data_IF_400263417488
#
_entry.id   IF_400263417488
#
_cell.length_a   1.000
_cell.length_b   1.000
_cell.length_c   1.000
_cell.angle_alpha   90.00
_cell.angle_beta   90.00
_cell.angle_gamma   90.00
#
_symmetry.space_group_name_H-M   'P 1'
#
loop_
_entity.id
_entity.type
_entity.pdbx_description
1 polymer ?
#
# COMPACT_ATOMS: atom_id res chain seq x y z
N UNK A 1 -28.00 -11.32 -37.90
CA UNK A 1 -27.28 -11.27 -36.34
C UNK A 1 -26.77 -12.55 -36.30
N UNK A 2 -26.05 -13.11 -36.24
CA UNK A 2 -25.11 -14.45 -35.46
C UNK A 2 -25.32 -13.93 -33.84
N UNK A 3 -26.47 -15.14 -33.46
CA UNK A 3 -26.41 -15.01 -32.10
C UNK A 3 -25.04 -15.89 -31.68
N UNK A 4 -23.73 -15.44 -31.13
CA UNK A 4 -23.45 -16.12 -30.49
C UNK A 4 -23.73 -16.55 -29.07
N UNK A 5 -24.01 -17.81 -29.36
CA UNK A 5 -24.36 -19.11 -28.64
C UNK A 5 -23.36 -19.16 -27.36
N UNK A 6 -23.24 -17.94 -26.01
CA UNK A 6 -22.43 -17.75 -25.07
C UNK A 6 -22.67 -19.50 -24.36
N UNK A 7 -21.63 -20.52 -24.35
CA UNK A 7 -21.62 -21.54 -23.40
C UNK A 7 -21.72 -21.32 -22.16
N UNK A 8 -22.55 -21.94 -21.65
CA UNK A 8 -23.33 -21.70 -19.79
C UNK A 8 -21.80 -22.18 -18.94
N UNK A 9 -20.75 -21.17 -18.77
CA UNK A 9 -19.63 -21.88 -18.07
C UNK A 9 -20.19 -22.15 -16.35
N UNK A 10 -19.42 -23.02 -15.55
CA UNK A 10 -19.36 -23.41 -14.09
C UNK A 10 -18.37 -22.52 -13.35
N UNK A 11 -18.70 -21.24 -12.98
CA UNK A 11 -17.85 -20.18 -12.01
C UNK A 11 -18.29 -20.05 -10.54
N UNK A 12 -16.73 -19.93 -10.39
CA UNK A 12 -16.57 -20.13 -8.67
C UNK A 12 -16.57 -18.65 -8.21
N UNK A 13 -17.14 -17.97 -7.53
CA UNK A 13 -17.17 -16.60 -6.69
C UNK A 13 -17.03 -16.61 -5.53
N UNK A 14 -15.48 -16.12 -5.29
CA UNK A 14 -15.05 -16.64 -3.54
C UNK A 14 -15.09 -15.40 -2.87
N UNK A 15 -16.01 -15.01 -1.73
CA UNK A 15 -16.00 -14.30 -0.82
C UNK A 15 -17.79 -13.46 -1.32
N UNK A 16 -18.82 -13.54 -0.24
CA UNK A 16 -20.33 -13.20 -0.41
C UNK A 16 -20.50 -11.57 0.67
N UNK A 17 -19.07 -10.69 -0.24
CA UNK A 17 -19.49 -9.17 0.47
C UNK A 17 -19.78 -8.30 -0.97
N UNK A 18 -20.06 -7.21 -0.88
CA UNK A 18 -21.23 -6.29 -2.00
C UNK A 18 -20.35 -6.65 -3.61
N UNK A 19 -19.00 -6.86 -3.70
CA UNK A 19 -18.35 -7.40 -4.90
C UNK A 19 -18.64 -8.58 -5.30
N UNK A 20 -19.04 -9.73 -4.30
CA UNK A 20 -19.19 -10.73 -4.57
C UNK A 20 -20.52 -11.01 -5.22
N UNK A 21 -21.62 -10.54 -4.44
CA UNK A 21 -23.05 -10.37 -4.41
C UNK A 21 -23.49 -9.86 -5.61
N UNK A 22 -22.47 -9.06 -5.98
CA UNK A 22 -22.64 -7.96 -7.55
C UNK A 22 -22.47 -8.86 -8.73
N UNK A 23 -21.19 -9.70 -8.69
CA UNK A 23 -20.57 -10.78 -9.53
C UNK A 23 -21.15 -11.83 -9.73
N UNK A 24 -22.01 -12.42 -8.71
CA UNK A 24 -22.32 -13.72 -8.58
C UNK A 24 -23.73 -13.14 -9.46
N UNK A 25 -24.26 -12.14 -9.22
CA UNK A 25 -25.86 -11.85 -10.15
C UNK A 25 -25.61 -11.86 -11.57
N UNK A 26 -24.23 -10.60 -11.80
CA UNK A 26 -24.27 -11.02 -13.47
C UNK A 26 -24.11 -12.01 -14.09
N UNK A 27 -22.94 -12.77 -13.29
CA UNK A 27 -22.80 -13.99 -14.01
C UNK A 27 -24.09 -15.07 -13.92
N UNK A 28 -24.88 -14.84 -13.15
CA UNK A 28 -26.09 -15.62 -13.71
C UNK A 28 -27.00 -15.19 -14.62
N UNK A 29 -26.99 -13.48 -14.57
CA UNK A 29 -28.02 -13.04 -15.77
C UNK A 29 -27.17 -13.14 -17.05
N UNK A 30 -26.10 -13.44 -17.53
CA UNK A 30 -25.55 -14.03 -18.83
C UNK A 30 -25.51 -15.19 -18.84
N UNK A 31 -26.76 -16.02 -17.78
CA UNK A 31 -26.82 -17.45 -17.79
C UNK A 31 -25.46 -18.73 -17.62
N UNK A 32 -24.23 -17.96 -16.57
CA UNK A 32 -23.53 -19.04 -16.12
C UNK A 32 -24.42 -19.47 -14.69
N UNK A 33 -23.46 -21.15 -14.90
CA UNK A 33 -23.70 -21.62 -13.23
C UNK A 33 -22.70 -21.19 -12.71
N UNK A 34 -23.40 -20.49 -11.07
CA UNK A 34 -22.45 -20.00 -10.32
C UNK A 34 -22.47 -20.60 -9.00
N UNK A 35 -21.14 -20.54 -8.14
CA UNK A 35 -21.17 -20.92 -6.71
C UNK A 35 -20.63 -20.09 -6.32
N UNK A 36 -21.22 -19.47 -5.20
CA UNK A 36 -21.05 -18.27 -4.54
C UNK A 36 -19.90 -19.52 -2.77
N UNK A 37 -18.93 -19.29 -2.51
CA UNK A 37 -17.85 -20.17 -1.38
C UNK A 37 -18.32 -18.84 -0.30
N UNK A 38 -18.21 -19.00 0.86
CA UNK A 38 -18.52 -17.67 2.05
C UNK A 38 -18.12 -18.23 3.12
N UNK A 39 -16.22 -18.12 3.99
CA UNK A 39 -16.14 -17.87 4.77
C UNK A 39 -16.56 -18.13 6.44
N UNK A 40 -18.01 -17.25 5.88
CA UNK A 40 -18.85 -16.43 7.36
C UNK A 40 -20.02 -17.59 7.65
N UNK A 41 -20.85 -16.89 8.43
CA UNK A 41 -22.29 -18.14 8.36
C UNK A 41 -22.99 -17.46 7.19
N UNK A 42 -22.66 -16.09 7.66
CA UNK A 42 -24.19 -15.40 6.65
C UNK A 42 -23.13 -14.68 5.44
N UNK A 43 -23.93 -13.61 4.38
CA UNK A 43 -23.21 -12.61 3.60
C UNK A 43 -22.96 -11.26 4.09
N UNK A 44 -22.51 -10.25 3.35
CA UNK A 44 -21.88 -9.12 3.62
C UNK A 44 -20.45 -8.40 3.99
N UNK A 45 -19.54 -9.68 3.86
CA UNK A 45 -18.35 -9.52 3.99
C UNK A 45 -17.71 -8.40 5.40
N UNK A 46 -17.57 -7.40 5.04
CA UNK A 46 -17.30 -6.60 5.97
C UNK A 46 -18.01 -6.16 6.79
N UNK A 47 -19.78 -6.47 6.02
CA UNK A 47 -20.62 -5.29 6.72
C UNK A 47 -21.77 -6.13 7.51
N UNK A 48 -20.87 -7.58 7.54
CA UNK A 48 -21.58 -8.62 8.58
C UNK A 48 -20.80 -8.48 9.93
N UNK A 49 -21.63 -7.28 10.03
CA UNK A 49 -20.79 -6.86 11.89
C UNK A 49 -20.57 -8.30 12.79
N UNK A 50 -19.75 -8.18 13.49
CA UNK A 50 -19.38 -9.45 14.79
C UNK A 50 -18.80 -8.08 15.76
N UNK A 51 -19.60 -8.48 16.98
CA UNK A 51 -19.19 -8.03 18.27
C UNK A 51 -17.53 -8.23 19.09
N UNK A 52 -17.21 -9.77 18.30
CA UNK A 52 -16.03 -9.94 18.93
C UNK A 52 -14.86 -9.15 18.24
N UNK A 53 -13.58 -9.04 18.69
CA UNK A 53 -12.27 -8.72 18.31
C UNK A 53 -11.53 -10.36 18.57
N UNK A 54 -9.90 -10.00 17.37
CA UNK A 54 -8.68 -10.73 17.45
C UNK A 54 -8.66 -10.76 18.89
N UNK A 55 -8.61 -11.75 19.81
CA UNK A 55 -8.07 -11.60 21.57
C UNK A 55 -6.97 -12.02 21.41
N UNK A 56 -6.40 -12.92 20.67
CA UNK A 56 -5.16 -13.30 20.94
C UNK A 56 -3.77 -12.71 19.70
N UNK A 57 -4.61 -12.26 18.76
CA UNK A 57 -3.48 -11.27 17.78
C UNK A 57 -4.48 -10.15 17.53
N UNK A 58 -4.26 -8.97 18.42
CA UNK A 58 -4.76 -7.39 18.27
C UNK A 58 -4.13 -6.75 17.12
N UNK A 59 -2.87 -7.09 16.39
CA UNK A 59 -2.51 -6.51 15.48
C UNK A 59 -2.74 -7.33 13.91
N UNK A 60 -3.37 -8.31 14.06
CA UNK A 60 -3.56 -9.07 13.10
C UNK A 60 -2.12 -9.63 12.15
N UNK A 61 -1.39 -9.64 12.94
CA UNK A 61 -0.43 -10.49 12.15
C UNK A 61 -0.68 -12.14 11.61
N UNK A 62 -1.09 -12.84 12.15
CA UNK A 62 -1.71 -14.08 11.54
C UNK A 62 -2.32 -13.86 10.07
N UNK A 63 -1.70 -15.00 9.04
CA UNK A 63 -2.12 -14.67 7.77
C UNK A 63 -3.64 -15.06 7.81
N UNK A 64 -4.24 -15.56 8.89
CA UNK A 64 -5.79 -15.92 8.54
C UNK A 64 -6.09 -15.20 10.17
N UNK A 65 -7.30 -14.51 9.92
CA UNK A 65 -8.09 -13.97 10.96
C UNK A 65 -9.42 -14.78 11.81
N UNK A 66 -9.47 -15.03 12.87
CA UNK A 66 -10.64 -15.57 13.54
C UNK A 66 -11.98 -14.47 13.40
N UNK A 67 -11.85 -13.36 13.84
CA UNK A 67 -12.56 -12.22 13.19
C UNK A 67 -12.40 -11.44 11.98
N UNK A 68 -13.51 -11.41 11.05
CA UNK A 68 -13.55 -11.26 9.93
C UNK A 68 -13.87 -9.67 9.63
N UNK A 69 -14.77 -8.99 10.50
CA UNK A 69 -15.32 -8.14 10.48
C UNK A 69 -14.36 -7.02 11.19
N UNK A 70 -14.19 -5.73 10.30
CA UNK A 70 -13.21 -4.53 10.92
C UNK A 70 -14.66 -3.28 11.26
N UNK A 71 -15.89 -3.70 11.31
CA UNK A 71 -16.51 -2.72 12.00
C UNK A 71 -16.58 -2.53 13.48
N UNK A 72 -16.90 -1.17 14.01
CA UNK A 72 -17.82 -0.72 15.52
C UNK A 72 -18.53 -0.30 15.35
N UNK A 73 -19.31 -0.91 16.14
CA UNK A 73 -20.97 -0.80 16.64
C UNK A 73 -21.71 0.49 16.22
N UNK A 74 -20.83 1.85 16.70
CA UNK A 74 -21.10 2.63 16.31
C UNK A 74 -20.83 3.49 14.89
N UNK A 75 -20.64 2.62 13.90
CA UNK A 75 -20.10 3.49 12.45
C UNK A 75 -20.69 3.78 11.65
N UNK A 76 -21.12 4.89 11.09
CA UNK A 76 -21.42 4.85 10.29
C UNK A 76 -21.57 5.29 8.86
N UNK A 77 -22.01 5.54 7.57
CA UNK A 77 -21.05 5.21 6.34
C UNK A 77 -21.08 6.63 6.26
N UNK A 78 -19.82 7.17 5.42
CA UNK A 78 -19.49 8.22 5.37
C UNK A 78 -19.42 8.77 3.83
N UNK A 79 -20.23 7.71 2.89
CA UNK A 79 -20.92 8.14 1.88
C UNK A 79 -22.46 8.51 1.76
N UNK A 80 -23.47 9.26 1.44
CA UNK A 80 -24.67 9.38 1.34
C UNK A 80 -25.44 8.07 0.48
N UNK A 81 -26.62 7.50 1.34
CA UNK A 81 -27.25 5.98 0.39
C UNK A 81 -27.07 6.03 -0.57
N UNK A 82 -27.56 7.62 -1.60
CA UNK A 82 -27.87 7.66 -2.72
C UNK A 82 -27.00 7.59 -3.84
N UNK A 83 -25.64 7.24 -3.30
CA UNK A 83 -24.47 7.29 -4.02
C UNK A 83 -23.50 5.68 -4.07
N UNK A 84 -23.99 5.22 -2.49
CA UNK A 84 -24.02 3.51 -2.32
C UNK A 84 -24.64 2.63 -3.02
N UNK A 85 -25.48 2.88 -3.55
CA UNK A 85 -26.85 1.81 -4.39
C UNK A 85 -26.34 1.64 -5.80
N UNK A 86 -26.66 0.47 -5.80
CA UNK A 86 -26.28 -0.12 -6.99
C UNK A 86 -27.10 0.42 -8.04
N UNK A 87 -26.51 1.47 -9.83
CA UNK A 87 -27.33 1.61 -10.14
C UNK A 87 -28.40 0.95 -10.57
N UNK A 88 -29.27 -0.34 -10.33
CA UNK A 88 -30.11 -0.90 -10.52
C UNK A 88 -30.98 -1.77 -9.52
N UNK A 89 -30.53 -1.17 -8.55
CA UNK A 89 -30.94 -1.61 -7.16
C UNK A 89 -30.55 -0.54 -6.38
N UNK A 90 -31.44 0.73 -6.29
CA UNK A 90 -30.98 2.18 -5.42
C UNK A 90 -31.75 1.69 -3.87
N UNK A 91 -30.43 2.42 -3.04
CA UNK A 91 -30.35 2.24 -1.48
C UNK A 91 -31.42 3.41 -1.47
N UNK A 92 -32.73 2.83 -0.73
CA UNK A 92 -34.09 3.82 -0.51
C UNK A 92 -34.19 4.06 1.11
N UNK A 93 -35.04 4.76 1.19
CA UNK A 93 -35.31 4.99 2.73
C UNK A 93 -36.32 4.07 2.60
N UNK A 94 -36.45 3.16 4.00
CA UNK A 94 -37.46 2.01 4.52
C UNK A 94 -38.69 2.55 5.44
N UNK A 95 -39.67 2.64 5.65
CA UNK A 95 -40.45 2.94 6.67
C UNK A 95 -39.92 1.81 7.80
N UNK A 96 -39.69 2.58 9.33
CA UNK A 96 -39.11 1.50 10.43
C UNK A 96 -37.88 1.10 10.05
N UNK A 97 -36.96 1.49 9.26
CA UNK A 97 -35.66 1.36 9.01
C UNK A 97 -34.85 2.86 9.49
N UNK A 98 -33.26 2.58 9.87
CA UNK A 98 -32.88 4.13 9.53
C UNK A 98 -32.80 4.71 8.41
N UNK A 99 -33.28 5.91 8.50
CA UNK A 99 -34.20 7.20 7.68
C UNK A 99 -32.65 8.23 7.34
N UNK A 100 -31.46 7.89 8.05
CA UNK A 100 -30.63 9.20 8.23
C UNK A 100 -30.08 8.90 6.27
N UNK A 101 -30.04 9.80 5.72
CA UNK A 101 -28.70 10.22 4.28
C UNK A 101 -27.37 9.41 4.90
N UNK A 102 -26.79 9.49 6.25
CA UNK A 102 -25.46 8.81 6.14
C UNK A 102 -26.06 7.45 7.16
N UNK A 103 -26.63 6.10 6.59
CA UNK A 103 -27.31 5.49 8.20
C UNK A 103 -25.93 4.73 8.33
N UNK A 104 -26.28 3.95 9.81
CA UNK A 104 -25.47 2.79 9.87
C UNK A 104 -25.27 1.47 9.46
N UNK A 105 -24.04 0.95 10.03
CA UNK A 105 -23.80 -0.22 8.87
C UNK A 105 -25.02 -1.39 9.23
N UNK A 106 -25.38 -1.16 9.74
CA UNK A 106 -27.07 -2.19 10.00
C UNK A 106 -27.81 -2.10 8.86
N UNK A 107 -28.14 -0.64 8.82
CA UNK A 107 -28.74 -0.33 6.99
C UNK A 107 -28.32 -0.72 6.02
N UNK A 108 -26.51 -0.76 5.96
CA UNK A 108 -26.22 -0.93 4.60
C UNK A 108 -26.57 -2.44 4.44
N UNK A 109 -26.08 -3.01 5.84
CA UNK A 109 -26.30 -5.17 5.84
C UNK A 109 -27.78 -5.07 5.27
N UNK A 110 -29.07 -4.35 5.65
CA UNK A 110 -30.14 -4.90 5.35
C UNK A 110 -30.37 -4.67 3.63
N UNK A 111 -29.88 -3.75 3.67
CA UNK A 111 -29.67 -3.33 1.91
C UNK A 111 -29.22 -4.08 0.84
N UNK A 112 -27.95 -4.64 1.48
CA UNK A 112 -26.91 -6.31 0.90
C UNK A 112 -27.95 -7.66 1.11
N UNK A 113 -28.81 -7.55 2.38
CA UNK A 113 -29.71 -8.58 2.34
C UNK A 113 -31.12 -8.62 1.81
N UNK A 114 -31.90 -7.07 1.71
CA UNK A 114 -32.68 -6.88 0.65
C UNK A 114 -32.12 -7.19 -0.93
N UNK A 115 -30.94 -6.88 -1.21
CA UNK A 115 -30.63 -7.27 -2.58
C UNK A 115 -30.11 -8.23 -2.68
N UNK A 116 -29.73 -9.44 -2.23
CA UNK A 116 -29.73 -10.84 -2.19
C UNK A 116 -31.10 -11.24 -2.22
N UNK A 117 -32.25 -11.15 -1.61
CA UNK A 117 -33.45 -11.75 -1.15
C UNK A 117 -34.43 -11.38 -2.82
N UNK A 118 -34.30 -9.92 -3.43
CA UNK A 118 -34.96 -9.49 -4.72
C UNK A 118 -33.83 -9.95 -5.68
N UNK A 119 -33.05 -10.28 -5.52
CA UNK A 119 -32.23 -11.10 -6.67
C UNK A 119 -31.98 -12.75 -6.49
N UNK A 120 -32.41 -12.80 -5.26
CA UNK A 120 -32.64 -14.62 -4.76
C UNK A 120 -30.79 -15.00 -5.04
N UNK A 121 -30.39 -14.62 -4.45
CA UNK A 121 -28.80 -14.71 -4.59
C UNK A 121 -28.26 -15.66 -3.34
N UNK A 122 -29.27 -16.70 -2.57
CA UNK A 122 -28.89 -16.77 -1.34
C UNK A 122 -28.96 -18.85 -1.85
N UNK A 123 -29.24 -18.98 -3.03
CA UNK A 123 -29.55 -20.39 -3.97
C UNK A 123 -28.33 -20.82 -4.24
N UNK A 124 -27.41 -19.98 -4.78
CA UNK A 124 -25.84 -20.04 -5.25
C UNK A 124 -24.64 -19.88 -3.73
N UNK A 125 -25.12 -19.74 -3.05
CA UNK A 125 -24.50 -19.15 -1.49
C UNK A 125 -24.23 -20.66 -0.58
N UNK A 126 -22.58 -21.02 -0.36
CA UNK A 126 -22.13 -21.98 0.55
C UNK A 126 -21.31 -21.15 1.84
N UNK A 127 -22.21 -21.74 2.93
CA UNK A 127 -21.31 -20.34 3.97
C UNK A 127 -20.71 -21.47 4.84
N UNK A 128 -19.46 -21.08 5.81
CA UNK A 128 -19.18 -21.59 6.78
C UNK A 128 -17.66 -22.05 5.77
N UNK A 129 -17.66 -21.78 4.67
CA UNK A 129 -17.01 -22.48 3.50
C UNK A 129 -15.48 -21.75 3.70
N UNK A 130 -14.41 -22.17 3.92
CA UNK A 130 -12.77 -21.50 3.15
C UNK A 130 -12.28 -21.81 2.04
N UNK A 131 -11.90 -20.71 1.19
CA UNK A 131 -11.04 -21.10 0.40
C UNK A 131 -9.58 -21.43 1.07
N UNK A 132 -9.06 -22.02 0.43
CA UNK A 132 -7.37 -21.95 0.84
C UNK A 132 -6.89 -22.44 -0.24
N UNK A 133 -6.98 -22.85 -1.05
CA UNK A 133 -6.13 -22.56 -2.69
C UNK A 133 -6.98 -22.52 -3.54
N UNK A 134 -6.42 -21.76 -5.26
CA UNK A 134 -6.90 -21.58 -6.29
C UNK A 134 -6.15 -21.69 -7.19
N UNK A 135 -5.89 -22.59 -8.20
CA UNK A 135 -4.90 -23.10 -8.88
C UNK A 135 -5.17 -23.00 -10.74
N UNK A 136 -4.50 -23.09 -11.56
CA UNK A 136 -4.73 -24.04 -12.71
C UNK A 136 -5.23 -25.56 -12.50
N UNK A 137 -5.92 -26.07 -13.17
CA UNK A 137 -6.19 -27.62 -13.28
C UNK A 137 -5.08 -28.25 -14.22
N UNK A 138 -4.02 -29.07 -13.20
CA UNK A 138 -3.11 -29.68 -14.13
C UNK A 138 -2.89 -30.53 -15.59
N UNK A 139 -4.48 -30.39 -15.95
CA UNK A 139 -4.55 -30.90 -17.48
C UNK A 139 -5.26 -29.81 -18.50
N UNK A 140 -4.65 -28.55 -17.62
CA UNK A 140 -5.35 -27.23 -18.50
C UNK A 140 -4.04 -27.22 -19.73
N UNK A 141 -4.03 -26.86 -20.73
CA UNK A 141 -3.42 -26.07 -21.75
C UNK A 141 -3.05 -24.63 -22.42
N UNK A 142 -2.59 -23.96 -22.40
CA UNK A 142 -2.50 -22.28 -22.30
C UNK A 142 -3.07 -22.73 -23.98
N UNK A 143 -4.33 -21.97 -24.42
CA UNK A 143 -5.00 -21.46 -25.41
C UNK A 143 -6.08 -22.70 -25.91
N UNK A 144 -6.50 -23.63 -24.63
CA UNK A 144 -7.49 -23.94 -24.30
C UNK A 144 -8.93 -23.71 -23.52
N UNK A 145 -9.95 -24.01 -23.20
CA UNK A 145 -10.39 -23.77 -21.85
C UNK A 145 -9.92 -24.26 -20.97
N UNK A 146 -9.49 -22.74 -20.12
CA UNK A 146 -8.86 -23.43 -19.17
C UNK A 146 -9.88 -23.80 -17.57
N UNK A 147 -9.54 -24.57 -17.11
CA UNK A 147 -10.19 -24.87 -15.43
C UNK A 147 -9.13 -24.66 -14.35
N UNK A 148 -9.75 -24.59 -13.56
CA UNK A 148 -9.61 -23.68 -12.47
C UNK A 148 -9.88 -25.13 -11.24
N UNK A 149 -8.81 -25.31 -10.07
CA UNK A 149 -9.22 -26.16 -9.31
C UNK A 149 -9.33 -25.32 -7.92
N UNK A 150 -10.32 -25.21 -6.78
CA UNK A 150 -11.09 -24.65 -5.84
C UNK A 150 -10.55 -25.42 -4.75
N UNK A 151 -9.72 -25.19 -3.55
CA UNK A 151 -9.41 -26.57 -2.82
C UNK A 151 -9.99 -25.55 -1.87
N UNK A 152 -11.67 -25.96 -0.75
CA UNK A 152 -12.10 -25.40 0.22
C UNK A 152 -12.13 -26.34 1.34
N UNK A 153 -12.40 -25.71 2.41
CA UNK A 153 -12.56 -26.23 3.98
C UNK A 153 -13.58 -25.65 4.73
N UNK A 154 -14.36 -26.83 5.07
CA UNK A 154 -15.53 -26.56 5.38
C UNK A 154 -15.42 -26.29 7.27
N UNK A 155 -15.63 -25.12 7.52
CA UNK A 155 -15.42 -25.09 9.13
C UNK A 155 -15.56 -25.74 10.44
N UNK A 156 -17.22 -26.49 9.67
CA UNK A 156 -17.76 -27.33 10.48
C UNK A 156 -17.31 -28.76 10.96
N UNK A 157 -17.33 -29.40 9.21
CA UNK A 157 -16.72 -30.94 9.68
C UNK A 157 -15.21 -30.83 9.51
N UNK A 158 -14.42 -29.61 9.27
CA UNK A 158 -13.08 -29.32 8.49
C UNK A 158 -12.92 -30.50 7.38
N UNK A 159 -13.54 -30.83 6.49
CA UNK A 159 -13.87 -31.49 5.16
C UNK A 159 -13.51 -30.60 4.45
N UNK A 160 -11.97 -31.47 3.54
CA UNK A 160 -11.48 -30.30 2.67
C UNK A 160 -12.58 -31.06 1.04
N UNK A 161 -12.30 -30.11 0.24
CA UNK A 161 -13.23 -30.84 -0.94
C UNK A 161 -12.36 -29.66 -1.73
N UNK A 162 -12.06 -30.35 -3.16
CA UNK A 162 -11.39 -29.86 -4.29
C UNK A 162 -12.69 -30.41 -5.42
N UNK A 163 -13.23 -28.75 -5.95
CA UNK A 163 -13.76 -28.67 -7.17
C UNK A 163 -12.94 -28.15 -8.16
N UNK A 164 -13.98 -28.35 -9.28
CA UNK A 164 -13.35 -28.18 -10.73
C UNK A 164 -14.40 -26.71 -11.51
N UNK A 165 -14.05 -25.49 -11.75
CA UNK A 165 -14.71 -24.29 -12.58
C UNK A 165 -13.75 -24.09 -13.94
N UNK A 166 -14.71 -23.76 -14.23
CA UNK A 166 -14.65 -22.91 -15.63
C UNK A 166 -13.96 -21.42 -15.62
N UNK A 167 -14.40 -20.93 -14.51
CA UNK A 167 -13.48 -19.76 -13.96
C UNK A 167 -13.96 -19.46 -12.72
N UNK A 168 -12.99 -18.53 -12.02
CA UNK A 168 -13.08 -18.33 -10.94
C UNK A 168 -12.87 -16.71 -10.26
N UNK A 169 -13.29 -16.18 -9.48
CA UNK A 169 -13.76 -14.88 -9.58
C UNK A 169 -13.30 -14.66 -8.07
N UNK A 170 -12.21 -13.75 -7.52
CA UNK A 170 -11.99 -13.62 -6.18
C UNK A 170 -12.67 -12.08 -5.37
N UNK A 171 -12.87 -12.38 -4.91
CA UNK A 171 -14.03 -11.14 -4.52
C UNK A 171 -13.77 -11.32 -2.74
N UNK A 172 -12.80 -11.37 -2.27
CA UNK A 172 -12.35 -11.41 -0.37
C UNK A 172 -12.51 -10.13 -0.15
N UNK A 173 -12.10 -9.23 -1.00
CA UNK A 173 -12.25 -7.98 -0.03
C UNK A 173 -11.08 -7.77 0.49
N UNK A 174 -10.17 -5.97 0.92
CA UNK A 174 -9.09 -5.55 0.95
C UNK A 174 -8.82 -4.96 2.22
N UNK A 175 -9.99 -5.15 3.09
CA UNK A 175 -9.94 -4.49 4.23
C UNK A 175 -10.67 -5.17 5.74
N UNK A 176 -10.54 -6.41 5.62
CA UNK A 176 -10.25 -7.55 7.12
C UNK A 176 -8.92 -7.47 7.31
N UNK A 177 -7.89 -8.12 6.39
CA UNK A 177 -6.47 -7.82 7.57
C UNK A 177 -6.75 -6.21 7.98
N UNK A 178 -5.95 -6.38 9.33
CA UNK A 178 -5.48 -4.96 9.34
C UNK A 178 -4.52 -4.46 8.80
N UNK A 179 -4.76 -3.34 7.85
CA UNK A 179 -3.44 -2.68 7.83
C UNK A 179 -2.63 -1.81 8.57
N UNK A 180 -2.04 -2.51 9.11
CA UNK A 180 -1.43 -1.44 10.28
C UNK A 180 -0.87 -0.32 9.59
N UNK A 181 -1.09 0.78 10.50
CA UNK A 181 -0.99 2.14 9.25
C UNK A 181 0.68 1.73 10.11
N UNK A 182 1.52 2.09 8.66
CA UNK A 182 3.04 2.70 8.60
C UNK A 182 1.95 4.61 8.93
N UNK A 183 2.43 4.61 10.31
CA UNK A 183 2.16 6.10 10.66
C UNK A 183 2.94 7.07 10.05
N UNK A 184 2.95 7.59 8.64
CA UNK A 184 3.83 8.18 8.05
C UNK A 184 4.28 9.42 8.44
N UNK A 185 5.59 10.13 8.62
CA UNK A 185 6.27 11.55 8.34
C UNK A 185 7.15 11.78 10.01
N UNK A 186 7.23 12.75 10.34
CA UNK A 186 7.41 13.11 11.72
C UNK A 186 6.66 12.22 13.31
N UNK A 187 6.11 11.31 12.34
CA UNK A 187 5.00 10.53 13.57
C UNK A 187 5.61 10.32 14.52
N UNK A 188 6.73 10.04 15.10
CA UNK A 188 7.65 9.90 16.41
C UNK A 188 7.50 11.06 16.91
N UNK A 189 7.85 12.18 16.13
CA UNK A 189 7.68 13.74 17.29
C UNK A 189 6.55 13.87 17.85
N UNK A 190 5.67 13.58 17.02
CA UNK A 190 4.35 13.72 16.93
C UNK A 190 3.61 13.21 17.79
N UNK A 191 3.82 11.80 17.77
CA UNK A 191 3.47 10.70 18.78
C UNK A 191 4.29 11.03 20.01
N UNK A 192 5.92 11.27 20.43
CA UNK A 192 6.30 11.78 21.62
C UNK A 192 5.70 13.22 22.34
N UNK A 193 5.29 14.25 21.01
CA UNK A 193 4.25 15.19 21.70
C UNK A 193 3.00 15.42 22.56
N UNK A 194 2.10 14.12 21.94
CA UNK A 194 1.67 14.12 22.59
C UNK A 194 1.21 12.88 23.83
N UNK A 195 1.77 12.05 23.84
CA UNK A 195 1.96 11.01 24.73
C UNK A 195 2.31 12.34 25.89
N UNK A 196 3.50 12.67 25.85
CA UNK A 196 3.99 13.80 27.02
C UNK A 196 2.97 14.52 27.34
N UNK A 197 2.24 15.38 26.91
CA UNK A 197 0.85 15.99 26.61
C UNK A 197 0.41 15.26 27.67
N UNK A 198 -0.10 13.95 27.65
CA UNK A 198 -0.94 13.23 28.51
C UNK A 198 0.05 12.83 29.90
N UNK A 199 1.41 13.53 30.46
CA UNK A 199 1.78 12.99 31.07
C UNK A 199 3.01 11.75 30.95
N UNK A 200 2.59 11.01 30.01
CA UNK A 200 3.55 9.92 30.02
C UNK A 200 4.87 10.26 30.22
N UNK A 201 6.04 9.22 30.57
CA UNK A 201 7.25 9.11 30.57
C UNK A 201 7.55 8.81 28.95
N UNK A 202 8.66 9.25 28.13
CA UNK A 202 8.07 9.13 26.89
C UNK A 202 9.95 9.14 25.97
N UNK A 203 10.55 8.12 25.73
CA UNK A 203 11.25 8.22 24.66
C UNK A 203 11.47 7.71 23.73
N UNK A 204 12.21 8.49 22.48
CA UNK A 204 12.09 8.55 21.29
C UNK A 204 13.36 7.92 20.93
N UNK A 205 13.54 6.51 19.96
CA UNK A 205 14.82 5.78 19.36
C UNK A 205 15.07 5.90 18.25
N UNK A 206 16.28 7.22 17.81
CA UNK A 206 16.32 7.88 16.01
C UNK A 206 17.86 6.95 15.97
N UNK A 207 17.78 6.11 14.75
CA UNK A 207 18.75 5.58 14.23
C UNK A 207 19.36 6.84 13.73
N UNK A 208 19.32 8.04 13.01
CA UNK A 208 20.17 8.91 12.60
C UNK A 208 20.81 9.69 13.74
N UNK A 209 21.63 10.73 12.96
CA UNK A 209 22.62 11.59 13.88
C UNK A 209 21.40 12.65 14.19
N UNK A 210 20.40 13.08 14.09
CA UNK A 210 19.42 14.00 13.97
C UNK A 210 18.03 13.50 13.60
N UNK A 211 16.94 14.07 14.09
CA UNK A 211 15.44 13.31 13.85
C UNK A 211 15.19 14.20 12.41
N UNK A 212 14.18 13.79 12.07
CA UNK A 212 13.19 14.10 10.62
C UNK A 212 13.10 13.28 9.85
N UNK A 213 13.49 11.79 9.51
CA UNK A 213 12.97 10.84 9.07
C UNK A 213 13.77 11.01 7.57
N UNK A 214 12.72 10.68 6.86
CA UNK A 214 12.87 10.99 5.37
C UNK A 214 13.43 12.52 5.22
N UNK A 215 12.84 13.82 6.23
CA UNK A 215 13.16 15.03 5.45
C UNK A 215 14.68 15.42 6.59
N UNK A 216 15.37 14.32 6.34
CA UNK A 216 16.77 14.45 6.99
C UNK A 216 17.77 14.09 5.62
N UNK A 217 18.01 14.72 5.10
CA UNK A 217 18.47 14.77 3.63
C UNK A 217 20.02 14.30 3.53
N UNK A 218 20.38 13.27 3.33
CA UNK A 218 21.90 12.70 3.59
C UNK A 218 22.32 12.70 1.98
N UNK A 219 23.41 13.53 1.83
CA UNK A 219 23.93 13.24 0.51
C UNK A 219 24.54 12.30 -0.45
N UNK A 220 24.85 11.27 1.00
CA UNK A 220 25.95 9.73 0.89
C UNK A 220 24.33 8.95 0.34
N UNK A 221 25.29 7.74 -0.28
CA UNK A 221 24.13 6.93 -1.13
C UNK A 221 25.03 5.27 -0.54
N UNK A 222 24.15 4.76 -1.04
CA UNK A 222 24.88 3.01 -0.88
C UNK A 222 25.48 2.60 -1.91
N UNK A 223 26.56 3.47 -2.31
CA UNK A 223 27.20 3.30 -3.24
C UNK A 223 27.48 1.44 -3.92
N UNK A 224 27.69 0.80 -2.88
CA UNK A 224 27.72 -1.23 -2.95
C UNK A 224 26.63 -1.96 -3.06
N UNK A 225 25.61 -1.15 -2.80
CA UNK A 225 24.20 -1.65 -3.03
C UNK A 225 23.43 -0.74 -3.66
N UNK A 226 23.31 -0.58 -5.05
CA UNK A 226 22.88 0.20 -5.83
C UNK A 226 21.28 0.15 -6.24
N UNK A 227 20.83 -0.92 -5.82
CA UNK A 227 19.61 -1.48 -6.03
C UNK A 227 18.78 -1.47 -4.34
N UNK A 228 19.65 -1.80 -3.33
CA UNK A 228 19.06 -1.85 -2.12
C UNK A 228 18.38 -3.05 -1.99
N UNK A 229 19.53 -4.15 -2.27
CA UNK A 229 18.80 -5.22 -1.88
C UNK A 229 19.04 -5.75 -0.46
N UNK A 230 19.94 -4.85 0.38
CA UNK A 230 20.09 -5.15 1.75
C UNK A 230 19.01 -5.47 2.23
N UNK A 231 18.84 -5.64 4.02
CA UNK A 231 18.03 -5.69 5.07
C UNK A 231 18.24 -4.64 5.89
N UNK A 232 19.29 -4.14 5.70
CA UNK A 232 19.99 -2.76 6.62
C UNK A 232 20.62 -1.61 5.83
N UNK A 233 19.60 -0.60 5.18
CA UNK A 233 19.71 0.73 5.07
C UNK A 233 20.90 1.39 6.33
N UNK A 234 21.85 1.80 5.94
CA UNK A 234 22.97 2.60 6.26
C UNK A 234 22.04 4.16 5.54
N UNK A 235 21.44 4.47 4.94
CA UNK A 235 20.75 5.81 4.55
C UNK A 235 19.65 5.44 4.60
N UNK A 236 19.05 6.56 5.42
CA UNK A 236 17.26 6.18 5.35
C UNK A 236 16.39 7.54 4.48
N UNK A 237 17.16 8.61 4.32
CA UNK A 237 16.61 9.08 2.98
C UNK A 237 16.22 8.84 1.61
N UNK A 238 15.47 9.15 0.92
CA UNK A 238 15.04 9.14 -0.13
C UNK A 238 14.93 10.32 -0.50
N UNK A 239 15.40 11.48 -0.41
CA UNK A 239 15.12 12.63 -1.05
C UNK A 239 16.31 12.84 -1.85
N UNK A 240 16.13 13.72 -2.78
CA UNK A 240 17.41 14.34 -3.74
C UNK A 240 17.32 15.74 -3.55
N UNK A 241 18.06 16.30 -3.77
CA UNK A 241 18.93 17.83 -3.61
C UNK A 241 17.80 18.92 -4.21
N UNK A 242 17.31 18.60 -4.98
CA UNK A 242 16.07 19.54 -5.73
C UNK A 242 14.64 19.17 -5.41
N UNK A 243 14.67 18.16 -4.58
CA UNK A 243 13.13 18.04 -4.09
C UNK A 243 12.27 18.77 -3.62
N UNK A 244 11.17 19.30 -4.12
CA UNK A 244 10.29 20.38 -3.32
C UNK A 244 8.75 19.58 -3.26
N UNK A 245 8.14 20.42 -2.07
CA UNK A 245 6.86 19.78 -1.75
C UNK A 245 6.30 19.59 -2.98
N UNK A 246 5.14 18.25 -2.87
CA UNK A 246 4.10 18.14 -4.10
C UNK A 246 2.87 18.51 -3.13
N UNK A 247 2.72 18.96 -1.94
CA UNK A 247 1.95 19.26 -1.31
C UNK A 247 1.91 21.17 -1.08
N UNK A 248 1.21 22.10 -0.56
CA UNK A 248 1.27 22.88 -0.71
C UNK A 248 1.05 23.35 0.95
N UNK A 249 2.38 23.92 1.44
CA UNK A 249 2.38 24.66 3.04
C UNK A 249 1.32 24.59 3.70
N UNK A 250 0.98 24.78 3.36
CA UNK A 250 -1.07 25.19 4.29
C UNK A 250 -1.43 23.88 4.88
N UNK A 251 -1.34 23.06 3.86
CA UNK A 251 -2.25 21.71 3.82
C UNK A 251 -0.96 20.46 5.15
N UNK A 252 0.19 21.19 5.11
CA UNK A 252 1.57 20.31 5.50
C UNK A 252 1.71 20.66 6.86
N UNK A 253 0.94 22.01 7.26
CA UNK A 253 1.43 22.33 8.79
C UNK A 253 0.28 21.32 9.53
N UNK A 254 0.74 21.50 11.23
CA UNK A 254 0.14 20.86 11.96
C UNK A 254 -1.13 22.10 12.57
N UNK A 255 -2.24 21.37 13.21
CA UNK A 255 -3.49 22.20 13.49
C UNK A 255 -2.97 23.26 14.27
N UNK A 256 -2.32 22.83 15.45
CA UNK A 256 -1.76 24.09 16.54
C UNK A 256 -0.44 24.20 16.16
N UNK A 257 0.13 23.75 15.11
CA UNK A 257 1.41 24.38 14.77
C UNK A 257 1.52 24.59 13.42
N UNK A 258 1.03 25.68 12.43
CA UNK A 258 0.95 26.18 11.19
C UNK A 258 2.21 25.99 10.81
N UNK A 259 2.54 25.68 9.17
CA UNK A 259 3.29 25.64 8.01
C UNK A 259 3.37 27.01 7.52
N UNK A 260 3.72 28.39 8.64
CA UNK A 260 3.90 29.93 7.47
C UNK A 260 4.91 29.99 7.04
N UNK A 261 4.81 31.18 5.92
CA UNK A 261 6.23 31.78 5.54
C UNK A 261 6.87 32.82 6.70
N UNK A 262 8.45 32.61 6.34
CA UNK A 262 9.05 32.97 7.50
C UNK A 262 9.88 34.45 6.25
N UNK A 263 10.31 34.59 7.15
CA UNK A 263 11.30 35.85 6.33
C UNK A 263 12.82 35.47 6.35
N UNK A 264 13.54 35.60 5.04
CA UNK A 264 14.78 34.90 4.97
C UNK A 264 14.74 33.23 4.97
N UNK A 265 13.65 32.74 4.63
CA UNK A 265 13.13 31.34 4.43
C UNK A 265 12.79 31.24 2.88
N UNK A 266 12.49 29.60 2.50
CA UNK A 266 11.99 29.29 1.40
C UNK A 266 10.25 29.95 1.37
N UNK A 267 10.08 30.94 0.58
CA UNK A 267 8.98 31.57 0.60
C UNK A 267 7.65 30.93 0.01
N UNK A 268 8.28 29.62 -1.04
CA UNK A 268 7.42 29.00 -2.16
C UNK A 268 6.09 28.92 -1.26
N UNK A 269 4.48 28.40 -2.42
CA UNK A 269 4.26 27.58 -1.71
C UNK A 269 4.10 25.78 -1.73
N UNK A 270 5.10 25.70 -2.64
CA UNK A 270 5.30 24.79 -2.40
C UNK A 270 7.31 24.70 -2.63
N UNK A 271 7.53 24.96 -0.91
CA UNK A 271 8.77 24.98 -0.93
C UNK A 271 10.23 23.72 -1.25
N UNK A 272 11.24 23.72 -0.74
CA UNK A 272 11.94 22.61 -0.91
C UNK A 272 11.98 21.62 0.23
N UNK A 273 11.98 20.64 0.13
CA UNK A 273 12.60 19.57 1.96
C UNK A 273 13.68 20.66 2.57
N UNK A 274 14.30 20.95 2.07
CA UNK A 274 15.04 22.08 3.24
C UNK A 274 14.22 22.85 4.34
N UNK A 275 13.33 23.57 3.87
CA UNK A 275 12.21 23.97 4.34
C UNK A 275 10.98 23.41 5.20
N UNK A 276 10.63 22.47 5.16
CA UNK A 276 10.16 21.58 5.80
C UNK A 276 11.03 20.99 7.20
N UNK A 277 12.45 20.61 6.57
CA UNK A 277 12.95 19.83 8.12
C UNK A 277 13.27 21.03 9.12
N UNK A 278 13.74 22.18 7.99
CA UNK A 278 13.44 23.33 9.10
C UNK A 278 12.61 23.95 10.06
N UNK A 279 10.48 23.77 9.42
CA UNK A 279 9.95 23.60 9.89
C UNK A 279 9.60 22.54 11.04
N UNK A 280 10.05 21.63 10.84
CA UNK A 280 10.02 20.51 12.17
C UNK A 280 11.33 20.49 13.13
N UNK A 281 12.25 20.80 13.00
CA UNK A 281 13.25 21.87 13.61
C UNK A 281 12.54 22.91 14.82
N UNK A 282 11.76 23.86 14.16
CA UNK A 282 10.80 24.82 14.97
C UNK A 282 9.69 24.22 15.35
N UNK A 283 9.15 23.08 15.15
CA UNK A 283 8.11 22.11 16.26
C UNK A 283 8.99 21.97 17.08
N UNK A 284 9.90 20.95 16.92
CA UNK A 284 11.17 19.95 18.15
C UNK A 284 11.20 21.59 18.92
N UNK A 285 12.12 22.35 18.40
CA UNK A 285 12.37 23.42 19.83
C UNK A 285 11.40 24.39 20.77
N UNK A 286 10.43 24.44 19.41
CA UNK A 286 9.20 25.03 19.94
C UNK A 286 8.29 24.50 21.46
N UNK A 287 8.05 23.02 20.65
CA UNK A 287 8.02 22.21 21.97
C UNK A 287 8.69 21.60 22.89
N UNK A 288 10.18 21.62 22.90
CA UNK A 288 10.70 20.98 23.63
C UNK A 288 11.31 19.62 23.45
N UNK A 289 11.15 18.99 22.61
CA UNK A 289 11.12 17.44 22.05
C UNK A 289 12.69 17.20 22.54
N UNK A 290 13.38 17.84 21.95
CA UNK A 290 14.78 17.35 21.76
C UNK A 290 15.16 16.27 23.20
N UNK A 291 14.60 16.83 24.53
CA UNK A 291 14.94 15.82 25.59
C UNK A 291 14.81 14.64 26.23
N UNK A 292 13.81 14.01 24.91
CA UNK A 292 13.07 12.88 24.78
C UNK A 292 13.98 11.58 23.75
N UNK A 293 14.80 12.61 23.12
CA UNK A 293 15.49 11.93 21.65
C UNK A 293 16.71 11.09 21.81
N UNK A 294 17.02 10.19 21.48
CA UNK A 294 18.42 9.76 21.77
C UNK A 294 18.56 8.86 20.37
N UNK A 295 19.68 10.11 19.84
CA UNK A 295 20.18 9.81 18.36
C UNK A 295 20.90 8.43 18.43
N UNK A 296 21.44 8.12 17.27
CA UNK A 296 22.68 7.10 16.72
C UNK A 296 22.10 6.12 17.39
N UNK A 297 20.75 5.77 17.49
CA UNK A 297 20.13 4.15 18.06
C UNK A 297 19.26 4.02 17.20
N UNK A 298 19.80 2.25 16.99
CA UNK A 298 18.94 1.68 16.02
C UNK A 298 18.30 0.99 17.03
N UNK A 299 17.00 0.64 16.62
CA UNK A 299 16.52 -1.01 17.51
C UNK A 299 16.30 -1.84 16.39
N UNK A 300 16.60 -2.81 16.91
CA UNK A 300 17.32 -4.03 16.38
C UNK A 300 15.56 -5.46 17.08
N UNK A 301 15.00 -5.31 18.03
CA UNK A 301 14.14 -5.66 18.26
C UNK A 301 12.97 -5.35 18.97
N UNK A 302 11.83 -5.72 19.01
CA UNK A 302 10.60 -5.18 20.01
C UNK A 302 9.72 -6.76 20.28
N UNK A 303 10.00 -7.13 21.13
CA UNK A 303 9.25 -8.29 21.85
C UNK A 303 8.17 -7.90 22.90
N UNK A 304 7.18 -9.28 23.29
CA UNK A 304 6.63 -9.18 24.30
C UNK A 304 7.86 -9.69 25.19
N UNK A 305 7.37 -8.86 26.63
CA UNK A 305 8.69 -9.36 27.92
C UNK A 305 7.96 -10.61 28.32
N UNK A 306 9.10 -11.38 28.77
CA UNK A 306 8.69 -12.85 29.04
C UNK A 306 7.81 -13.43 29.92
N UNK A 307 8.31 -12.31 30.97
CA UNK A 307 7.29 -12.17 32.31
C UNK A 307 5.52 -11.61 31.95
N UNK A 308 5.74 -11.09 30.96
CA UNK A 308 4.30 -11.05 30.95
C UNK A 308 2.98 -11.76 30.69
N UNK A 309 2.04 -11.73 31.85
CA UNK A 309 0.50 -13.00 31.48
C UNK A 309 -0.29 -12.49 31.04
N UNK A 310 -0.97 -13.08 29.83
CA UNK A 310 -2.29 -12.70 29.26
C UNK A 310 -3.49 -12.12 30.63
N UNK A 311 -3.42 -11.10 30.19
CA UNK A 311 -4.76 -10.72 31.50
C UNK A 311 -4.46 -9.48 32.27
N UNK A 312 -2.62 -9.22 32.38
CA UNK A 312 -2.05 -7.89 33.22
C UNK A 312 -1.59 -7.18 32.64
N UNK A 313 -1.15 -5.84 32.68
CA UNK A 313 -0.42 -4.73 32.10
C UNK A 313 0.67 -5.68 31.20
N UNK A 314 0.54 -5.35 29.43
CA UNK A 314 1.55 -5.85 28.79
C UNK A 314 2.65 -5.11 28.85
N UNK A 315 4.20 -5.90 28.75
CA UNK A 315 5.18 -4.67 28.89
C UNK A 315 5.88 -5.48 27.40
N UNK A 316 6.57 -4.64 27.09
CA UNK A 316 7.59 -4.79 25.83
C UNK A 316 9.13 -4.57 26.00
N UNK A 317 10.07 -5.53 25.77
CA UNK A 317 11.76 -5.65 25.89
C UNK A 317 11.67 -5.16 24.49
N UNK A 318 12.78 -3.96 24.56
CA UNK A 318 12.98 -3.38 23.21
C UNK A 318 14.47 -3.30 23.29
N UNK A 319 15.30 -4.13 22.23
CA UNK A 319 16.97 -4.03 22.26
C UNK A 319 17.08 -3.34 20.93
N UNK A 320 17.84 -2.01 21.57
CA UNK A 320 18.56 -1.28 20.98
C UNK A 320 19.73 -1.38 20.77
N UNK A 321 20.66 -0.90 20.11
CA UNK A 321 22.22 -0.83 19.52
C UNK A 321 22.54 0.94 19.46
N UNK A 322 23.53 1.42 20.14
CA UNK A 322 24.29 2.50 19.77
C UNK A 322 25.07 2.26 18.52
N UNK A 323 25.19 2.76 17.56
CA UNK A 323 25.89 3.22 16.38
C UNK A 323 27.74 3.37 16.76
N UNK A 324 27.58 3.82 17.52
CA UNK A 324 28.70 5.04 17.74
C UNK A 324 30.18 3.72 19.07
N UNK A 325 29.15 2.89 19.77
CA UNK A 325 30.01 2.35 20.64
C UNK A 325 29.70 1.02 20.64
N UNK A 326 28.84 0.34 19.55
CA UNK A 326 28.24 -0.67 18.93
C UNK A 326 27.41 -1.67 20.54
N UNK A 327 27.59 -0.76 21.59
CA UNK A 327 26.56 -1.34 22.85
C UNK A 327 25.31 -1.40 22.74
N UNK A 328 25.02 -2.85 23.00
CA UNK A 328 23.55 -3.37 22.88
C UNK A 328 23.25 -2.82 24.16
N UNK A 329 21.49 -1.91 24.26
CA UNK A 329 20.84 -1.87 25.50
C UNK A 329 19.41 -2.68 25.65
N UNK A 330 18.94 -3.32 26.36
CA UNK A 330 17.72 -4.25 26.84
C UNK A 330 16.80 -2.89 27.32
N UNK A 331 16.12 -2.22 26.95
CA UNK A 331 14.67 -1.27 27.91
C UNK A 331 13.75 -1.86 28.15
N UNK A 332 12.65 -2.05 29.06
CA UNK A 332 11.56 -2.06 29.13
C UNK A 332 10.40 -1.07 29.30
N UNK A 333 9.37 -1.77 28.50
CA UNK A 333 8.39 -0.27 27.89
C UNK A 333 7.06 -0.43 28.39
N UNK A 334 6.48 -0.16 28.64
CA UNK A 334 4.87 -0.11 29.04
C UNK A 334 4.00 -0.06 27.89
N UNK A 335 4.65 0.06 27.07
CA UNK A 335 3.97 0.59 25.17
C UNK A 335 5.20 0.88 24.40
N UNK A 336 5.04 0.57 23.23
CA UNK A 336 5.81 0.49 22.27
C UNK A 336 4.72 1.74 20.77
N UNK A 337 5.58 2.20 20.19
CA UNK A 337 5.16 3.00 18.86
C UNK A 337 6.36 2.87 17.82
N UNK A 338 5.47 2.17 16.63
CA UNK A 338 6.43 1.73 15.90
C UNK A 338 6.65 3.20 14.84
N UNK A 339 7.38 3.86 14.48
CA UNK A 339 7.29 5.03 13.82
C UNK A 339 8.69 5.27 12.68
N UNK A 340 8.73 4.21 11.98
CA UNK A 340 10.26 3.85 10.99
C UNK A 340 9.92 4.35 9.59
N UNK A 341 8.74 4.42 9.20
CA UNK A 341 8.42 5.29 8.00
C UNK A 341 8.71 3.48 6.83
N UNK A 342 8.47 3.66 6.02
CA UNK A 342 8.25 2.60 4.54
C UNK A 342 8.67 2.79 3.18
N UNK A 343 8.95 4.43 3.11
CA UNK A 343 9.75 4.46 2.00
C UNK A 343 11.51 4.78 1.81
N UNK A 344 11.88 3.97 2.85
CA UNK A 344 13.23 3.83 2.61
C UNK A 344 13.97 2.40 1.95
N UNK A 345 13.05 1.48 1.78
CA UNK A 345 13.47 0.05 1.21
C UNK A 345 12.66 -0.17 -0.09
N UNK A 346 14.04 -0.32 -1.16
CA UNK A 346 13.37 -0.38 -2.53
C UNK A 346 12.73 -1.60 -2.82
N UNK A 347 11.79 -1.53 -3.80
CA UNK A 347 10.48 -2.33 -4.04
C UNK A 347 11.54 -2.61 -5.46
N UNK A 348 12.30 -3.99 -5.74
CA UNK A 348 12.32 -3.79 -6.60
C UNK A 348 11.31 -5.35 -7.97
N UNK A 349 10.96 -5.01 -9.37
CA UNK A 349 10.33 -5.48 -9.96
C UNK A 349 11.28 -6.82 -10.42
N UNK A 350 10.27 -8.00 -11.17
CA UNK A 350 11.20 -8.93 -11.78
C UNK A 350 10.97 -8.65 -12.99
N UNK A 351 12.58 -8.10 -13.50
CA UNK A 351 11.88 -8.26 -15.25
C UNK A 351 13.03 -9.38 -15.47
N UNK A 352 13.36 -9.65 -16.90
CA UNK A 352 13.80 -10.54 -17.43
C UNK A 352 15.41 -10.05 -17.82
N UNK A 353 16.57 -10.61 -17.82
CA UNK A 353 17.90 -10.04 -17.79
C UNK A 353 18.20 -9.09 -17.22
N UNK A 354 17.54 -8.66 -15.73
CA UNK A 354 17.82 -8.07 -14.59
C UNK A 354 18.93 -8.29 -13.96
N UNK A 355 19.62 -9.47 -14.11
CA UNK A 355 20.81 -10.16 -13.45
C UNK A 355 21.90 -10.15 -14.25
N UNK A 356 21.62 -9.99 -15.47
CA UNK A 356 22.55 -9.67 -16.95
C UNK A 356 23.23 -8.65 -17.16
N UNK A 357 21.89 -7.69 -16.59
CA UNK A 357 22.55 -6.28 -17.45
C UNK A 357 23.87 -5.57 -16.94
N UNK A 358 24.78 -5.59 -17.88
CA UNK A 358 26.00 -5.32 -17.22
C UNK A 358 26.57 -3.50 -17.77
N UNK A 359 25.15 -2.90 -18.01
CA UNK A 359 24.98 -0.83 -17.55
C UNK A 359 24.40 -0.43 -16.43
N UNK A 360 24.57 0.92 -16.59
CA UNK A 360 24.18 1.65 -14.76
C UNK A 360 22.94 0.52 -14.34
N UNK A 361 22.40 -0.01 -13.29
CA UNK A 361 20.94 0.49 -13.18
C UNK A 361 21.28 0.70 -11.44
N UNK A 362 20.13 0.93 -10.52
CA UNK A 362 19.80 1.76 -9.30
C UNK A 362 18.70 2.11 -8.72
N UNK A 363 17.89 1.65 -7.58
CA UNK A 363 16.20 2.16 -7.43
C UNK A 363 16.66 3.58 -7.39
N UNK A 364 15.04 4.16 -7.40
CA UNK A 364 15.44 5.82 -7.01
C UNK A 364 15.53 6.32 -5.53
N UNK A 365 15.55 5.43 -4.38
CA UNK A 365 16.05 5.03 -3.13
C UNK A 365 17.28 6.57 -2.75
N UNK A 366 18.31 5.71 -4.24
CA UNK A 366 19.55 6.09 -3.73
C UNK A 366 20.09 7.69 -5.02
N UNK A 367 18.93 7.89 -6.01
CA UNK A 367 18.79 9.04 -6.68
C UNK A 367 19.34 10.28 -5.61
N UNK A 368 19.89 11.28 -6.15
CA UNK A 368 20.53 12.59 -4.84
C UNK A 368 20.80 13.78 -6.00
N UNK A 369 21.34 13.58 -7.38
CA UNK A 369 21.27 14.57 -7.92
C UNK A 369 21.47 14.28 -9.96
N UNK A 370 20.86 15.33 -10.81
CA UNK A 370 20.47 15.01 -12.16
C UNK A 370 22.40 14.68 -12.68
N UNK A 371 22.98 15.56 -12.09
CA UNK A 371 24.15 15.52 -12.97
C UNK A 371 25.29 14.39 -13.58
N UNK A 372 25.05 13.51 -12.37
CA UNK A 372 25.75 12.45 -13.01
C UNK A 372 24.80 11.50 -14.23
N UNK A 373 23.95 11.90 -14.69
CA UNK A 373 23.20 11.49 -16.03
C UNK A 373 23.44 12.46 -17.38
N UNK A 374 24.24 13.37 -17.21
CA UNK A 374 24.33 13.73 -18.19
C UNK A 374 25.40 13.72 -19.34
N UNK A 375 24.51 13.88 -19.99
CA UNK A 375 24.25 12.89 -21.78
C UNK A 375 24.18 11.40 -21.83
N UNK A 376 23.47 10.82 -20.63
CA UNK A 376 23.56 9.29 -21.18
C UNK A 376 21.84 9.30 -21.30
N UNK A 377 21.22 8.23 -22.16
CA UNK A 377 20.58 7.48 -22.31
C UNK A 377 19.63 7.00 -20.77
N UNK A 378 18.61 7.33 -20.50
CA UNK A 378 18.27 7.25 -19.10
C UNK A 378 16.84 6.41 -19.35
N UNK A 379 16.80 5.20 -18.85
CA UNK A 379 15.42 4.43 -18.57
C UNK A 379 14.43 4.55 -16.93
N UNK A 380 13.71 4.88 -16.94
CA UNK A 380 12.83 5.40 -15.50
C UNK A 380 12.02 4.59 -15.70
N UNK A 381 11.75 3.40 -14.84
CA UNK A 381 10.94 2.42 -14.68
C UNK A 381 10.13 2.40 -13.82
N UNK A 382 8.79 2.85 -14.21
CA UNK A 382 7.55 3.36 -13.23
C UNK A 382 7.25 4.84 -12.96
N UNK A 383 5.89 4.52 -13.47
CA UNK A 383 5.13 6.03 -13.77
C UNK A 383 4.49 6.26 -12.42
N UNK A 384 4.77 6.56 -10.76
CA UNK A 384 3.83 7.20 -9.73
C UNK A 384 4.89 8.43 -10.01
N UNK A 385 4.46 8.45 -8.77
CA UNK A 385 5.77 10.10 -7.73
C UNK A 385 6.96 10.12 -8.61
N UNK A 386 7.64 9.61 -7.99
CA UNK A 386 9.20 9.27 -8.32
C UNK A 386 9.49 9.14 -9.67
N UNK A 387 9.02 8.54 -10.08
CA UNK A 387 9.40 8.32 -11.94
C UNK A 387 8.81 9.59 -12.88
N UNK A 388 7.74 10.37 -12.40
CA UNK A 388 7.59 11.28 -12.58
C UNK A 388 8.24 13.01 -12.49
N UNK A 389 8.55 12.55 -11.43
CA UNK A 389 9.55 13.52 -10.68
C UNK A 389 10.93 14.07 -11.01
N UNK A 390 11.43 12.42 -11.23
CA UNK A 390 12.80 11.89 -11.52
C UNK A 390 12.97 12.11 -12.87
N UNK A 391 12.10 11.95 -13.96
CA UNK A 391 12.19 12.30 -15.07
C UNK A 391 12.37 13.55 -15.52
N UNK A 392 11.64 14.02 -14.97
CA UNK A 392 11.36 15.84 -15.26
C UNK A 392 12.16 16.25 -15.00
N UNK A 393 13.15 16.05 -13.30
CA UNK A 393 14.56 16.80 -13.19
C UNK A 393 15.41 16.13 -14.39
N UNK A 394 15.47 14.88 -14.66
CA UNK A 394 16.57 14.23 -15.66
C UNK A 394 16.52 15.44 -17.39
N UNK A 395 15.36 15.82 -17.29
CA UNK A 395 15.03 16.72 -18.76
C UNK A 395 15.88 17.84 -19.21
N UNK A 396 16.56 18.27 -18.23
CA UNK A 396 17.81 19.47 -18.72
C UNK A 396 18.95 18.47 -18.60
N UNK A 397 19.50 17.81 -18.09
CA UNK A 397 20.31 17.16 -17.91
C UNK A 397 20.86 15.18 -18.99
N UNK A 398 20.05 14.94 -18.99
CA UNK A 398 20.26 13.72 -19.75
C UNK A 398 20.16 13.97 -21.29
N UNK A 399 20.78 13.03 -21.88
CA UNK A 399 20.65 12.92 -23.46
C UNK A 399 19.22 12.98 -23.85
N UNK A 400 18.23 11.41 -23.66
CA UNK A 400 17.25 11.24 -23.72
C UNK A 400 16.70 10.65 -22.54
N UNK A 401 14.92 10.75 -22.04
CA UNK A 401 14.68 10.14 -20.89
C UNK A 401 13.34 8.91 -21.63
N UNK A 402 13.77 7.86 -21.15
CA UNK A 402 12.35 7.10 -21.60
C UNK A 402 11.33 6.69 -20.18
N UNK A 403 10.72 7.08 -20.36
CA UNK A 403 9.59 6.65 -18.60
C UNK A 403 8.63 5.54 -19.25
N UNK A 404 9.26 4.36 -18.95
CA UNK A 404 8.33 3.13 -18.87
C UNK A 404 6.88 2.95 -17.89
N UNK A 405 5.96 2.43 -17.97
CA UNK A 405 4.47 3.27 -17.54
C UNK A 405 3.94 1.27 -17.47
N UNK A 406 2.88 1.32 -16.65
CA UNK A 406 1.78 -0.09 -16.54
C UNK A 406 0.63 0.40 -17.62
N UNK A 407 0.23 1.79 -17.57
CA UNK A 407 -0.53 2.00 -18.41
C UNK A 407 -0.24 3.24 -19.14
N UNK A 408 -0.71 3.20 -20.14
CA UNK A 408 -0.44 4.74 -21.14
C UNK A 408 -1.31 5.58 -21.23
N UNK A 409 -2.58 5.36 -20.16
CA UNK A 409 -3.52 6.23 -19.96
C UNK A 409 -3.05 7.20 -19.25
N UNK A 410 -2.28 8.46 -19.44
CA UNK A 410 -1.42 9.08 -18.63
C UNK A 410 -2.62 10.52 -18.04
N UNK A 411 -2.37 11.33 -17.21
CA UNK A 411 -3.15 12.60 -16.88
C UNK A 411 -3.00 13.68 -18.30
N UNK A 412 -3.95 14.44 -18.38
CA UNK A 412 -3.48 15.55 -19.29
C UNK A 412 -2.31 16.13 -18.90
N UNK A 413 -2.06 15.98 -17.61
CA UNK A 413 -1.22 17.01 -16.98
C UNK A 413 0.28 16.36 -17.14
N UNK A 414 0.66 15.29 -17.23
CA UNK A 414 1.54 14.28 -17.66
C UNK A 414 1.90 14.20 -19.11
N UNK A 415 0.66 14.35 -20.19
CA UNK A 415 0.99 14.68 -21.27
C UNK A 415 1.21 15.97 -22.04
N UNK A 416 0.90 17.09 -21.34
CA UNK A 416 1.66 18.33 -21.79
C UNK A 416 2.98 18.29 -21.36
N UNK A 417 3.71 17.52 -20.61
CA UNK A 417 4.88 17.61 -20.14
C UNK A 417 5.71 16.95 -20.83
N UNK A 418 5.12 15.40 -21.31
CA UNK A 418 5.63 14.95 -22.33
C UNK A 418 6.21 15.77 -23.70
N UNK A 419 4.76 16.28 -23.81
CA UNK A 419 4.45 16.93 -25.30
C UNK A 419 5.77 18.33 -25.82
N UNK A 420 5.92 18.79 -24.22
CA UNK A 420 7.02 20.11 -24.56
C UNK A 420 8.65 19.68 -24.41
N UNK A 421 8.69 18.61 -24.54
CA UNK A 421 10.30 18.10 -24.37
C UNK A 421 10.45 16.97 -25.20
N UNK A 422 11.22 17.68 -26.03
CA UNK A 422 11.69 16.30 -27.61
C UNK A 422 12.49 15.34 -26.90
N UNK A 423 13.28 15.47 -25.82
CA UNK A 423 13.60 14.27 -25.33
C UNK A 423 13.59 13.47 -24.08
N UNK A 424 11.86 13.49 -23.52
CA UNK A 424 11.29 12.60 -23.11
C UNK A 424 10.29 11.94 -23.55
N UNK A 425 10.32 10.77 -23.70
CA UNK A 425 9.54 9.59 -24.05
C UNK A 425 9.06 8.58 -23.72
N UNK A 426 7.66 8.78 -23.39
CA UNK A 426 6.95 7.55 -22.92
C UNK A 426 6.62 5.68 -23.75
N UNK A 427 6.59 4.86 -22.69
CA UNK A 427 7.14 3.72 -23.47
C UNK A 427 6.08 2.86 -22.33
N UNK A 428 5.26 1.80 -23.09
CA UNK A 428 5.09 0.71 -22.38
C UNK A 428 5.91 0.17 -21.48
N UNK A 429 5.32 -0.88 -20.79
CA UNK A 429 6.13 -2.11 -19.67
C UNK A 429 7.27 -2.71 -20.58
N UNK A 430 8.70 -2.64 -19.60
CA UNK A 430 9.64 -3.09 -20.10
C UNK A 430 9.75 -4.77 -20.15
N UNK A 431 9.28 -5.19 -21.16
CA UNK A 431 9.87 -6.88 -21.29
C UNK A 431 10.53 -7.62 -20.61
N UNK A 432 12.10 -7.21 -21.01
CA UNK A 432 13.53 -7.22 -20.95
C UNK A 432 14.23 -6.75 -21.37
N UNK A 433 15.27 -6.66 -20.36
CA UNK A 433 16.63 -6.11 -20.03
C UNK A 433 18.26 -6.83 -21.10
N UNK A 434 18.43 -6.49 -22.34
CA UNK A 434 19.62 -7.39 -22.65
C UNK A 434 21.06 -6.91 -22.37
N UNK A 435 22.08 -7.67 -21.94
CA UNK A 435 23.47 -7.86 -21.87
C UNK A 435 24.20 -6.91 -22.95
N UNK A 436 23.34 -6.69 -24.18
CA UNK A 436 24.43 -5.26 -25.11
C UNK A 436 23.38 -4.03 -24.90
N UNK A 437 22.88 -3.91 -23.29
CA UNK A 437 22.44 -2.85 -23.15
C UNK A 437 20.82 -2.23 -23.75
N UNK A 438 20.12 -3.15 -24.14
CA UNK A 438 19.15 -3.07 -25.26
C UNK A 438 17.60 -3.25 -23.95
N UNK A 439 17.21 -2.36 -23.99
CA UNK A 439 15.89 -2.61 -23.42
C UNK A 439 14.57 -2.76 -24.38
N UNK A 440 14.31 -3.92 -24.28
CA UNK A 440 12.81 -4.42 -25.07
C UNK A 440 11.08 -3.83 -24.11
N UNK A 441 10.71 -3.45 -24.98
CA UNK A 441 8.95 -3.34 -24.34
C UNK A 441 8.48 -4.35 -24.84
N UNK A 442 7.09 -4.49 -23.99
CA UNK A 442 5.65 -5.44 -24.50
C UNK A 442 5.38 -5.27 -26.15
N UNK A 443 5.14 -4.57 -25.83
CA UNK A 443 4.69 -3.65 -27.74
C UNK A 443 5.80 -4.07 -28.54
N UNK A 444 7.26 -4.69 -28.34
CA UNK A 444 8.03 -5.22 -29.53
C UNK A 444 9.01 -4.30 -29.81
N UNK A 445 8.76 -2.61 -29.29
CA UNK A 445 9.77 -1.55 -29.67
C UNK A 445 11.08 -1.74 -28.58
N UNK A 446 12.72 -0.91 -28.75
CA UNK A 446 13.63 -1.38 -28.00
C UNK A 446 14.30 -0.22 -28.03
N UNK A 447 15.17 0.13 -27.33
CA UNK A 447 16.03 1.66 -27.05
C UNK A 447 17.56 1.01 -26.83
N UNK A 448 18.50 1.81 -26.56
CA UNK A 448 19.99 0.93 -26.38
C UNK A 448 19.81 2.21 -25.33
N UNK A 449 19.79 2.04 -23.74
CA UNK A 449 20.00 3.04 -22.43
C UNK A 449 21.17 2.73 -21.81
N UNK A 450 21.75 3.42 -21.45
CA UNK A 450 23.25 3.72 -19.93
C UNK A 450 22.67 3.56 -18.86
N UNK A 451 21.51 4.12 -18.71
CA UNK A 451 21.28 3.52 -16.80
C UNK A 451 19.88 3.57 -16.83
N UNK A 452 19.47 2.35 -15.50
CA UNK A 452 18.10 2.52 -15.23
C UNK A 452 18.10 2.86 -14.29
N UNK A 453 16.49 3.31 -13.81
CA UNK A 453 16.32 4.05 -12.63
C UNK A 453 15.03 3.33 -12.33
N UNK A 454 14.91 2.27 -11.05
CA UNK A 454 13.88 1.61 -10.91
C UNK A 454 13.02 2.63 -9.88
N UNK A 455 11.98 2.90 -10.03
CA UNK A 455 10.99 4.34 -9.49
C UNK A 455 9.71 2.93 -9.37
N UNK A 456 9.99 2.14 -8.72
CA UNK A 456 9.16 1.08 -8.20
C UNK A 456 8.47 1.00 -7.19
N UNK A 457 8.60 2.07 -6.60
CA UNK A 457 8.36 1.86 -4.65
C UNK A 457 7.67 2.76 -4.38
#
# INVERSE_FOLDING_TARGET
MVSVIYQSKNVCVIGAGPSGLVAARELRKEGHNVVVLEQNHDFGGQWLYDPNVEGEDPLGKGTTLKVHSSLYESIRLVSPREIMGYSDFPFLVKKGRDMRRFPSHRELFLYLKDFCEWFGLKEMLRFNVRVDYVGMWENSKFGEDLKWVVRSKEKKSEKVVEEIFDAVIVATGHYSQPRLPDIQGPSGLVAARELRKEGHNVVVLEQNHDFGGQWLYDPNVEGEDPLGKGTTLKVHSSLYESIRLVSPREIMGYSDFPFLVKKGRDMRRFPSHRELFLYLKDFCEWFGLKEMLRFNVRVDYVGMWENSKFGEDLKWVVRSKEKKSEKVVEEIFDAVIVATGHYSQPRLPDIQGMNTWRRKQMHSHIYRIPEPFRNEVVIVIGNSMSGQDIAIELVDVAKEIHLSAKSLDISEGLSKVISKYDNLHLHPLVESLQEDGRVIFIDGSCITADTIIYCTG
#
